data_IF_798588709778
#
_entry.id   IF_798588709778
#
_cell.length_a   1.000
_cell.length_b   1.000
_cell.length_c   1.000
_cell.angle_alpha   90.00
_cell.angle_beta   90.00
_cell.angle_gamma   90.00
#
_symmetry.space_group_name_H-M   'P 1'
#
loop_
_entity.id
_entity.type
_entity.pdbx_description
1 polymer ?
#
# COMPACT_ATOMS: atom_id res chain seq x y z
N UNK A 1 -9.57 11.67 -13.14
CA UNK A 1 -8.67 11.79 -12.34
C UNK A 1 -9.24 10.38 -11.35
N UNK A 2 -8.20 9.72 -10.75
CA UNK A 2 -8.27 8.68 -10.40
C UNK A 2 -7.51 8.63 -8.95
N UNK A 3 -7.80 9.81 -8.31
CA UNK A 3 -6.48 10.07 -7.45
C UNK A 3 -7.32 9.32 -6.06
N UNK A 4 -6.14 8.27 -5.61
CA UNK A 4 -6.28 7.71 -4.09
C UNK A 4 -5.96 9.14 -3.30
N UNK A 5 -7.02 8.80 -2.39
CA UNK A 5 -7.62 9.47 -1.08
C UNK A 5 -6.85 8.67 0.11
N UNK A 6 -6.91 8.85 1.06
CA UNK A 6 -6.52 8.38 2.68
C UNK A 6 -7.56 7.00 3.06
N UNK A 7 -8.67 7.22 2.36
CA UNK A 7 -9.82 5.83 2.69
C UNK A 7 -9.20 5.01 1.39
N UNK A 8 -8.67 5.74 0.05
CA UNK A 8 -8.20 4.49 -0.76
C UNK A 8 -6.90 3.88 -0.92
N UNK A 9 -6.40 4.63 -0.05
CA UNK A 9 -4.51 4.19 0.62
C UNK A 9 -4.45 2.71 1.41
N UNK A 10 -5.88 3.07 2.67
CA UNK A 10 -6.31 2.44 3.99
C UNK A 10 -7.11 1.11 3.08
N UNK A 11 -7.73 1.04 2.34
CA UNK A 11 -8.51 0.12 1.31
C UNK A 11 -7.64 -0.82 0.92
N UNK A 12 -6.65 0.05 -0.21
CA UNK A 12 -5.29 -0.82 -0.78
C UNK A 12 -4.99 -1.46 -0.07
N UNK A 13 -4.68 -0.95 1.40
CA UNK A 13 -3.77 -1.90 2.67
C UNK A 13 -4.46 -2.83 3.16
N UNK A 14 -5.72 -2.71 3.45
CA UNK A 14 -6.70 -3.76 3.19
C UNK A 14 -6.72 -4.69 2.83
N UNK A 15 -6.68 -4.77 1.39
CA UNK A 15 -6.23 -5.93 0.73
C UNK A 15 -5.49 -6.54 0.29
N UNK A 16 -4.38 -5.97 0.62
CA UNK A 16 -2.74 -6.67 0.24
C UNK A 16 -2.66 -7.25 2.10
N UNK A 17 -3.16 -6.91 3.27
CA UNK A 17 -2.45 -7.80 4.36
C UNK A 17 -3.40 -8.89 4.54
N UNK A 18 -4.09 -9.47 2.82
CA UNK A 18 -4.11 -11.06 3.23
C UNK A 18 -2.34 -11.83 2.30
N UNK A 19 -2.45 -10.75 1.55
CA UNK A 19 -0.93 -11.40 0.31
C UNK A 19 0.26 -11.78 1.12
N UNK A 20 -0.07 -12.70 2.09
CA UNK A 20 1.09 -13.62 2.62
C UNK A 20 2.38 -14.30 1.86
N UNK A 21 1.80 -14.54 0.34
CA UNK A 21 2.67 -15.32 -0.04
C UNK A 21 3.08 -14.34 -1.35
N UNK A 22 2.72 -12.69 -0.93
CA UNK A 22 3.46 -12.24 -1.86
C UNK A 22 4.98 -11.76 -1.83
N UNK A 23 5.80 -11.63 -2.85
CA UNK A 23 7.50 -12.00 -2.75
C UNK A 23 8.04 -11.26 -3.30
N UNK A 24 7.20 -9.94 -3.72
CA UNK A 24 7.37 -8.50 -5.03
C UNK A 24 5.95 -7.69 -5.33
N UNK A 25 6.36 -6.63 -4.71
CA UNK A 25 5.23 -5.42 -5.42
C UNK A 25 5.99 -4.41 -5.33
N UNK A 26 5.10 -3.93 -6.27
CA UNK A 26 5.55 -2.42 -6.78
C UNK A 26 4.24 -1.77 -6.73
N UNK A 27 3.92 -0.54 -5.87
CA UNK A 27 3.22 0.17 -5.75
C UNK A 27 3.83 1.93 -6.71
N UNK A 28 2.64 2.22 -7.82
CA UNK A 28 3.31 3.49 -8.44
C UNK A 28 1.73 4.84 -7.66
N UNK A 29 2.11 5.15 -6.43
CA UNK A 29 1.83 6.37 -5.89
C UNK A 29 1.57 7.44 -6.03
N UNK A 30 2.73 7.98 -7.33
CA UNK A 30 3.15 9.23 -7.34
C UNK A 30 1.85 9.94 -7.92
N UNK A 31 1.50 11.26 -8.06
CA UNK A 31 0.02 11.96 -8.32
C UNK A 31 -0.97 11.56 -7.66
N UNK A 32 -1.23 10.63 -6.52
CA UNK A 32 -2.41 10.53 -5.11
C UNK A 32 -1.99 11.66 -4.30
N UNK A 33 -3.08 11.75 -3.66
CA UNK A 33 -3.00 12.67 -2.92
C UNK A 33 -3.60 11.70 -1.23
N UNK A 34 -2.79 10.89 -0.74
CA UNK A 34 -2.33 10.10 0.29
C UNK A 34 -1.96 10.86 1.67
N UNK A 35 -2.59 11.26 2.37
CA UNK A 35 -2.46 11.87 3.56
C UNK A 35 -1.51 10.91 4.61
N UNK A 36 -1.12 11.31 5.89
CA UNK A 36 -0.67 10.09 6.90
C UNK A 36 -1.57 9.59 7.61
N UNK A 37 -2.78 9.52 7.37
CA UNK A 37 -3.90 8.41 7.78
C UNK A 37 -3.56 7.20 6.77
N UNK A 38 -3.68 7.18 5.57
CA UNK A 38 -3.74 6.88 4.61
C UNK A 38 -2.40 5.79 4.42
N UNK A 39 -0.99 6.51 4.27
CA UNK A 39 -0.17 6.25 4.38
C UNK A 39 0.31 4.89 5.61
N UNK A 40 -0.21 5.52 6.79
CA UNK A 40 -0.16 4.84 8.17
C UNK A 40 -1.01 2.88 7.46
N UNK A 41 -2.30 3.72 7.30
CA UNK A 41 -3.27 2.22 6.73
C UNK A 41 -2.31 1.64 6.04
N UNK A 42 -1.78 2.06 4.93
CA UNK A 42 -0.84 1.16 3.96
C UNK A 42 0.58 0.74 4.08
N UNK A 43 1.04 1.27 5.45
CA UNK A 43 2.36 0.73 6.15
C UNK A 43 1.98 -0.33 7.08
N UNK A 44 0.97 -0.52 7.88
CA UNK A 44 0.26 -1.80 8.53
C UNK A 44 0.11 -2.66 8.26
N UNK A 45 -0.67 -2.54 6.82
CA UNK A 45 -0.57 -3.93 5.85
C UNK A 45 0.43 -4.50 5.41
N UNK A 46 1.16 -3.66 4.83
CA UNK A 46 2.25 -4.26 4.25
C UNK A 46 3.02 -4.89 5.37
N UNK A 47 3.48 -4.72 6.52
CA UNK A 47 3.68 -5.54 7.30
C UNK A 47 3.52 -6.69 7.53
N UNK A 48 2.15 -6.74 7.25
CA UNK A 48 1.21 -8.38 7.37
C UNK A 48 1.96 -9.41 6.11
N UNK A 49 2.66 -8.78 5.15
CA UNK A 49 3.07 -9.35 4.14
C UNK A 49 4.40 -10.04 4.16
N UNK A 50 4.57 -10.97 5.34
CA UNK A 50 5.48 -11.54 5.60
C UNK A 50 6.35 -12.33 4.81
N UNK A 51 6.32 -12.27 3.23
CA UNK A 51 7.31 -13.01 2.31
C UNK A 51 7.88 -11.93 1.54
N UNK A 52 6.96 -10.49 1.36
CA UNK A 52 7.56 -9.47 0.97
C UNK A 52 9.09 -9.79 0.99
N UNK A 53 9.99 -9.82 -0.28
CA UNK A 53 11.24 -9.77 -0.11
C UNK A 53 11.83 -8.30 -1.04
N UNK A 54 11.19 -7.83 -2.52
CA UNK A 54 10.86 -6.29 -3.51
C UNK A 54 10.15 -5.77 -2.87
N UNK A 55 9.76 -4.40 -2.53
CA UNK A 55 9.00 -3.49 -2.28
C UNK A 55 9.63 -2.42 -2.84
N UNK A 56 8.43 -2.38 -3.72
CA UNK A 56 9.23 -0.86 -4.98
C UNK A 56 7.79 0.20 -4.55
N UNK A 57 8.03 2.02 -3.93
CA UNK A 57 7.07 2.30 -3.85
C UNK A 57 7.36 3.87 -4.43
N UNK A 58 6.69 4.43 -5.71
CA UNK A 58 6.97 5.42 -6.43
C UNK A 58 6.11 6.25 -5.42
N UNK A 59 6.22 7.32 -5.01
CA UNK A 59 5.72 8.01 -3.94
C UNK A 59 5.69 9.72 -4.80
#
# INVERSE_FOLDING_TARGET
DNIIGDEGASGLGSALANCINLSNLTLELDENQIGAMGASGLGSALANCINLSNLTLNL
#
